data_IF_513222099828
#
_entry.id   IF_513222099828
#
_cell.length_a   1.000
_cell.length_b   1.000
_cell.length_c   1.000
_cell.angle_alpha   90.00
_cell.angle_beta   90.00
_cell.angle_gamma   90.00
#
_symmetry.space_group_name_H-M   'P 1'
#
loop_
_entity.id
_entity.type
_entity.pdbx_description
1 polymer ?
#
# COMPACT_ATOMS: atom_id res chain seq x y z
N UNK A 1 35.03 30.76 12.71
CA UNK A 1 33.73 30.82 12.69
C UNK A 1 33.14 30.57 11.05
N UNK A 2 32.83 29.61 10.75
CA UNK A 2 32.53 28.83 9.38
C UNK A 2 30.58 28.99 9.93
N UNK A 3 30.18 30.60 9.28
CA UNK A 3 28.68 30.01 9.47
C UNK A 3 28.09 29.03 8.48
N UNK A 4 27.52 27.97 8.81
CA UNK A 4 26.67 27.20 7.71
C UNK A 4 25.48 27.54 7.18
N UNK A 5 25.57 28.54 5.72
CA UNK A 5 24.85 28.54 4.90
C UNK A 5 23.23 27.57 4.75
N UNK A 6 22.53 27.74 5.78
CA UNK A 6 21.52 27.23 5.32
C UNK A 6 20.67 27.30 3.71
N UNK A 7 20.56 26.02 2.72
CA UNK A 7 19.64 26.28 1.64
C UNK A 7 18.47 26.23 2.09
N UNK A 8 17.93 27.31 1.30
CA UNK A 8 16.27 27.28 1.56
C UNK A 8 15.65 25.84 0.94
N UNK A 9 15.41 24.81 1.64
CA UNK A 9 14.59 24.13 1.11
C UNK A 9 13.21 24.26 0.38
N UNK A 10 13.90 24.27 -1.44
CA UNK A 10 12.34 24.33 -1.98
C UNK A 10 11.13 23.32 -1.80
N UNK A 11 10.20 23.55 -1.09
CA UNK A 11 9.14 22.47 -0.77
C UNK A 11 8.67 21.88 -1.78
N UNK A 12 9.18 20.91 -2.67
CA UNK A 12 8.12 20.54 -3.77
C UNK A 12 7.23 19.58 -2.77
N UNK A 13 6.02 20.13 -3.28
CA UNK A 13 4.48 19.43 -2.99
C UNK A 13 4.68 18.14 -3.19
N UNK A 14 4.97 17.03 -3.17
CA UNK A 14 4.77 15.88 -4.12
C UNK A 14 3.56 15.16 -3.73
N UNK A 15 2.87 14.58 -4.27
CA UNK A 15 1.49 13.76 -3.75
C UNK A 15 1.78 12.45 -3.72
N UNK A 16 1.97 11.87 -2.90
CA UNK A 16 1.81 10.68 -2.13
C UNK A 16 0.29 10.04 -2.98
N UNK A 17 0.29 9.08 -3.25
CA UNK A 17 -0.37 8.23 -3.80
C UNK A 17 -0.85 7.10 -3.13
N UNK A 18 -2.00 6.38 -2.57
CA UNK A 18 -1.91 5.15 -1.87
C UNK A 18 -1.59 3.72 -2.82
N UNK A 19 -0.84 2.93 -2.67
CA UNK A 19 -0.35 1.80 -3.17
C UNK A 19 -0.99 0.64 -2.86
N UNK A 20 -1.66 -0.20 -3.11
CA UNK A 20 -1.96 -1.44 -3.11
C UNK A 20 -1.24 -2.39 -2.57
N UNK A 21 -0.76 -3.18 -1.06
CA UNK A 21 0.20 -4.45 -1.43
C UNK A 21 -0.05 -5.54 -1.87
N UNK A 22 -1.09 -5.59 -2.14
CA UNK A 22 -1.35 -6.83 -3.18
C UNK A 22 -0.98 -6.70 -4.69
N UNK A 23 -2.12 -5.59 -5.12
CA UNK A 23 -1.77 -5.60 -6.83
C UNK A 23 -1.30 -4.56 -7.31
N UNK A 24 -0.40 -3.78 -6.50
CA UNK A 24 0.36 -2.64 -6.34
C UNK A 24 -0.16 -1.74 -7.68
N UNK A 25 -1.66 -0.86 -7.41
CA UNK A 25 -2.34 -0.33 -7.77
C UNK A 25 -2.37 0.87 -6.90
N UNK A 26 -2.84 2.11 -7.62
CA UNK A 26 -3.57 3.03 -6.70
C UNK A 26 -5.52 2.88 -7.34
N UNK A 27 -5.98 2.92 -6.64
CA UNK A 27 -7.51 2.61 -6.79
C UNK A 27 -7.83 4.27 -6.92
N UNK A 28 -8.85 4.12 -8.50
CA UNK A 28 -9.02 5.40 -8.60
C UNK A 28 -10.24 6.48 -7.44
N UNK A 29 -10.43 5.87 -6.34
CA UNK A 29 -10.88 6.61 -5.38
C UNK A 29 -9.98 6.90 -4.13
N UNK A 30 -8.31 6.93 -4.50
CA UNK A 30 -7.22 7.32 -3.62
C UNK A 30 -7.42 6.13 -2.15
N UNK A 31 -7.53 7.40 -1.36
CA UNK A 31 -7.06 6.68 -0.03
C UNK A 31 -8.68 6.09 0.15
N UNK A 32 -9.93 6.39 -0.30
CA UNK A 32 -10.79 6.44 0.10
C UNK A 32 -11.63 4.53 -0.22
N UNK A 33 -10.39 4.38 -1.40
CA UNK A 33 -10.75 3.10 -2.19
C UNK A 33 -10.29 1.59 -1.41
N UNK A 34 -9.90 1.72 -0.16
CA UNK A 34 -9.61 0.47 0.43
C UNK A 34 -9.06 0.81 1.89
N UNK A 35 -8.15 0.03 2.64
CA UNK A 35 -8.39 0.09 3.89
C UNK A 35 -6.43 0.17 4.26
N UNK A 36 -6.61 0.72 5.76
CA UNK A 36 -4.82 0.95 6.42
C UNK A 36 -4.81 0.00 7.52
N UNK A 37 -3.63 -1.24 6.60
CA UNK A 37 -3.30 -2.39 7.68
C UNK A 37 -1.67 -2.81 7.96
N UNK A 38 -1.62 -2.26 9.21
CA UNK A 38 0.12 -2.91 9.58
C UNK A 38 0.71 -1.50 9.07
N UNK A 39 0.11 -0.32 8.56
CA UNK A 39 0.94 0.61 7.55
C UNK A 39 0.85 0.40 6.10
N UNK A 40 0.14 -0.62 5.84
CA UNK A 40 0.24 -1.11 4.37
C UNK A 40 -0.88 -1.17 3.77
N UNK A 41 -1.14 0.15 2.49
CA UNK A 41 -2.87 0.36 2.24
C UNK A 41 -3.15 -1.29 1.14
N UNK A 42 -4.61 -1.35 1.51
CA UNK A 42 -4.94 -2.58 0.56
C UNK A 42 -6.51 -2.09 0.10
N UNK A 43 -6.71 -2.26 -1.16
CA UNK A 43 -7.65 -1.66 -2.24
C UNK A 43 -8.79 -2.52 -1.51
N UNK A 44 -9.65 -2.34 -1.71
CA UNK A 44 -11.76 -2.98 -1.86
C UNK A 44 -11.38 -4.30 -2.43
N UNK A 45 -10.80 -4.12 -3.77
CA UNK A 45 -11.00 -4.82 -4.48
C UNK A 45 -10.32 -6.58 -4.20
N UNK A 46 -9.19 -6.11 -4.09
CA UNK A 46 -7.96 -7.07 -2.90
C UNK A 46 -8.62 -7.69 -1.37
N UNK A 47 -9.17 -6.60 -0.92
CA UNK A 47 -9.95 -6.98 0.20
C UNK A 47 -11.16 -8.28 0.05
N UNK A 48 -12.21 -7.49 -1.09
CA UNK A 48 -13.03 -8.95 -1.59
C UNK A 48 -12.67 -10.13 -1.80
N UNK A 49 -11.61 -10.14 -2.74
CA UNK A 49 -10.61 -11.46 -3.14
C UNK A 49 -10.05 -12.52 -1.95
N UNK A 50 -9.74 -11.56 -1.12
CA UNK A 50 -9.24 -11.79 0.40
C UNK A 50 -10.09 -13.00 0.78
N UNK A 51 -11.29 -11.91 0.95
CA UNK A 51 -12.44 -12.34 1.69
C UNK A 51 -13.12 -14.00 1.33
N UNK A 52 -13.25 -13.80 -0.24
CA UNK A 52 -13.75 -14.65 -0.82
C UNK A 52 -12.85 -15.97 -1.64
N UNK A 53 -11.64 -15.69 -1.11
CA UNK A 53 -10.64 -16.81 -1.68
C UNK A 53 -10.90 -18.15 -0.83
N UNK A 54 -10.86 -19.32 -1.54
CA UNK A 54 -10.58 -20.78 -0.88
C UNK A 54 -9.76 -21.62 -0.95
N UNK A 55 -9.09 -21.89 -0.24
CA UNK A 55 -8.53 -23.37 -0.34
C UNK A 55 -8.60 -24.62 -1.52
N UNK A 56 -7.83 -24.43 -2.30
CA UNK A 56 -8.01 -24.64 -3.49
C UNK A 56 -7.78 -24.05 -4.77
N UNK A 57 -8.20 -22.96 -4.79
CA UNK A 57 -8.12 -21.80 -5.53
C UNK A 57 -6.68 -21.79 -6.62
N UNK A 58 -7.14 -21.63 -7.45
CA UNK A 58 -5.22 -20.88 -8.01
C UNK A 58 -4.98 -19.77 -7.45
N UNK A 59 -5.77 -18.98 -7.26
CA UNK A 59 -5.28 -17.54 -6.85
C UNK A 59 -5.14 -17.60 -5.47
N UNK A 60 -5.31 -18.24 -4.53
CA UNK A 60 -5.03 -18.66 -3.19
C UNK A 60 -3.80 -18.55 -2.49
N UNK A 61 -3.04 -19.51 -2.77
CA UNK A 61 -1.32 -19.13 -3.10
C UNK A 61 -0.91 -18.02 -2.71
N UNK A 62 -0.86 -17.11 -4.42
CA UNK A 62 -0.55 -15.74 -4.53
C UNK A 62 -0.69 -15.13 -3.71
N UNK A 63 -2.44 -14.99 -2.97
CA UNK A 63 -3.09 -13.72 -2.00
C UNK A 63 -2.46 -14.29 -1.10
N UNK A 64 -2.44 -15.24 -0.65
CA UNK A 64 -2.17 -15.52 0.29
C UNK A 64 -0.19 -15.41 1.16
N UNK A 65 0.58 -15.26 -0.12
CA UNK A 65 2.34 -14.94 -0.07
C UNK A 65 2.07 -13.20 -0.03
N UNK A 66 1.09 -13.05 -0.82
CA UNK A 66 1.26 -10.98 -0.16
C UNK A 66 0.45 -10.60 0.49
N UNK A 67 -0.40 -11.33 1.75
CA UNK A 67 -1.03 -10.74 2.38
C UNK A 67 0.39 -10.96 4.13
N UNK A 68 1.44 -12.34 3.80
CA UNK A 68 2.78 -12.21 4.80
C UNK A 68 3.35 -10.76 4.88
N UNK A 69 3.25 -10.31 3.76
CA UNK A 69 4.24 -8.83 4.22
C UNK A 69 2.97 -7.82 5.09
N UNK A 70 2.06 -7.68 5.26
CA UNK A 70 1.05 -7.09 6.28
C UNK A 70 2.02 -7.43 8.01
N UNK A 71 2.26 -8.64 8.19
CA UNK A 71 2.47 -9.46 9.47
C UNK A 71 3.77 -9.68 9.40
N UNK A 72 4.72 -9.08 8.63
CA UNK A 72 6.56 -9.01 8.91
C UNK A 72 6.91 -8.16 9.99
N UNK A 73 6.70 -8.24 11.44
CA UNK A 73 7.05 -7.31 12.19
C UNK A 73 8.51 -7.78 12.47
#
# INVERSE_FOLDING_TARGET
>A
MVGSRRRPATDKKGILLPVCVVCDQTPPLGIAGGILVSGHFLCTRCEEEIVRARVGDSGYCQIKEKIKKIWRC
#
